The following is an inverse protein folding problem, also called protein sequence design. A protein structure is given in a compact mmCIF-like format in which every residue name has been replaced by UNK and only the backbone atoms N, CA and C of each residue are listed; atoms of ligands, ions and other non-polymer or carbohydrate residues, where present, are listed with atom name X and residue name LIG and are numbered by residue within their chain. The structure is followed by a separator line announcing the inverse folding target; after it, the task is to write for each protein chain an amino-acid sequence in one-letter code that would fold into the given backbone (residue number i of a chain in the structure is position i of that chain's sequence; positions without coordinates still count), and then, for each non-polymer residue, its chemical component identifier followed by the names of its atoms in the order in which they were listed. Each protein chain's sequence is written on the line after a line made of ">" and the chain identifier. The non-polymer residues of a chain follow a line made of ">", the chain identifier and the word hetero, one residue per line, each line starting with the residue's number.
data_IF_642266230447
#
_entry.id   IF_642266230447
#
_cell.length_a   1.000
_cell.length_b   1.000
_cell.length_c   1.000
_cell.angle_alpha   90.00
_cell.angle_beta   90.00
_cell.angle_gamma   90.00
#
_symmetry.space_group_name_H-M   'P 1'
#
loop_
_entity.id
_entity.type
_entity.pdbx_description
1 polymer ?
#
# COMPACT_ATOMS: atom_id res chain seq x y z
N UNK A 1 16.34 23.48 27.25
CA UNK A 1 17.82 22.87 27.34
C UNK A 1 17.66 21.50 28.52
N UNK A 2 17.73 20.23 28.05
CA UNK A 2 18.03 19.57 29.09
C UNK A 2 19.32 18.97 29.34
N UNK A 3 19.35 19.31 30.59
CA UNK A 3 20.69 19.25 31.29
C UNK A 3 20.82 17.49 31.65
N UNK A 4 21.94 17.35 31.12
CA UNK A 4 22.12 15.27 31.30
C UNK A 4 22.54 15.94 33.25
N UNK A 5 22.42 14.84 33.61
CA UNK A 5 22.60 14.74 35.02
C UNK A 5 24.18 14.24 34.59
N UNK A 6 25.30 14.01 35.33
CA UNK A 6 26.57 13.24 35.48
C UNK A 6 25.95 12.31 36.16
N UNK A 7 26.48 11.30 35.31
CA UNK A 7 26.42 9.59 36.13
C UNK A 7 27.37 9.29 37.47
N UNK A 8 28.64 9.95 37.36
CA UNK A 8 30.11 10.18 38.37
C UNK A 8 29.84 11.29 39.22
N UNK A 9 29.05 12.70 39.55
CA UNK A 9 28.95 13.46 40.22
C UNK A 9 28.08 13.76 41.04
N UNK A 10 26.87 13.69 39.87
CA UNK A 10 25.13 13.88 40.20
C UNK A 10 25.09 15.28 39.14
N UNK A 11 26.49 16.05 39.13
CA UNK A 11 26.10 17.70 38.23
C UNK A 11 25.00 17.86 37.04
N UNK A 12 24.35 18.74 37.04
CA UNK A 12 24.43 19.07 35.78
C UNK A 12 25.41 19.51 34.56
N UNK A 13 25.29 18.46 33.18
CA UNK A 13 26.06 18.43 32.30
C UNK A 13 25.89 19.41 30.87
N UNK A 14 26.49 20.13 30.52
CA UNK A 14 25.66 21.07 29.44
C UNK A 14 26.41 20.91 27.96
N UNK A 15 27.38 19.53 28.08
CA UNK A 15 27.82 19.20 26.51
C UNK A 15 28.09 17.51 27.01
N UNK A 16 29.41 17.00 25.97
CA UNK A 16 29.64 15.39 25.73
C UNK A 16 30.78 15.68 27.35
N UNK A 17 31.08 16.62 28.42
CA UNK A 17 32.09 16.32 29.48
C UNK A 17 31.28 17.12 30.29
N UNK A 18 30.75 16.41 31.66
CA UNK A 18 31.31 17.11 32.82
C UNK A 18 32.33 18.14 33.01
N UNK A 19 32.10 19.43 33.54
CA UNK A 19 32.85 20.12 33.62
C UNK A 19 33.81 20.26 35.52
N UNK A 20 32.83 19.62 36.04
CA UNK A 20 33.34 18.90 37.43
C UNK A 20 34.06 18.06 37.68
N UNK A 21 34.05 17.05 36.87
CA UNK A 21 34.52 15.78 37.36
C UNK A 21 35.11 15.16 35.88
N UNK A 22 35.31 15.74 34.98
CA UNK A 22 35.44 15.58 33.42
C UNK A 22 34.97 14.72 32.53
N UNK A 23 34.62 13.25 33.61
CA UNK A 23 33.72 12.26 32.79
C UNK A 23 32.63 13.17 31.21
N UNK A 24 32.82 11.37 31.12
CA UNK A 24 31.86 11.98 29.72
C UNK A 24 30.11 11.66 29.79
N UNK A 25 29.41 12.72 29.47
CA UNK A 25 28.31 12.19 29.80
C UNK A 25 27.15 12.96 28.25
N UNK A 26 26.88 11.90 28.05
CA UNK A 26 26.85 11.47 26.22
C UNK A 26 26.82 10.45 25.36
N UNK A 27 27.49 9.47 26.35
CA UNK A 27 27.20 7.73 25.68
C UNK A 27 25.92 6.84 26.31
N UNK A 28 25.51 6.61 25.68
CA UNK A 28 24.99 4.99 26.03
C UNK A 28 24.96 4.21 27.40
N UNK A 29 24.66 3.83 27.93
CA UNK A 29 24.48 2.94 29.06
C UNK A 29 24.31 1.50 28.87
N UNK A 30 25.11 0.97 28.93
CA UNK A 30 24.34 -0.60 28.44
C UNK A 30 23.09 -0.99 29.56
N UNK A 31 22.31 -1.25 28.76
CA UNK A 31 21.34 -1.52 29.63
C UNK A 31 21.36 -3.19 30.68
N UNK A 32 22.14 -3.55 30.37
CA UNK A 32 22.54 -5.21 31.26
C UNK A 32 24.09 -4.63 32.37
N UNK A 33 25.10 -4.08 31.99
CA UNK A 33 26.11 -3.72 32.81
C UNK A 33 26.35 -2.48 33.35
N UNK A 34 25.90 -1.79 32.65
CA UNK A 34 25.61 -0.23 33.39
C UNK A 34 27.07 0.38 32.43
N UNK A 35 28.03 0.07 31.75
CA UNK A 35 28.93 0.19 31.11
C UNK A 35 28.93 1.45 30.24
N UNK A 36 29.49 2.81 29.91
CA UNK A 36 29.19 3.61 28.86
C UNK A 36 29.78 2.90 27.98
N UNK A 37 29.06 3.33 26.76
CA UNK A 37 29.16 2.87 25.54
C UNK A 37 29.06 3.83 24.49
N UNK A 38 30.04 4.15 23.69
CA UNK A 38 30.41 4.74 22.42
C UNK A 38 28.78 4.42 21.29
N UNK A 39 28.55 5.89 21.27
CA UNK A 39 26.93 5.67 20.69
C UNK A 39 26.78 5.02 19.54
N UNK A 40 27.79 4.59 18.60
CA UNK A 40 28.24 3.93 17.25
C UNK A 40 28.84 2.41 17.79
N UNK A 41 28.78 2.03 18.97
CA UNK A 41 29.12 0.39 19.09
C UNK A 41 27.96 -0.40 19.11
N UNK A 42 28.21 -1.44 18.27
CA UNK A 42 27.27 -2.17 18.21
C UNK A 42 27.32 -3.76 19.16
N UNK A 43 28.49 -3.91 19.87
CA UNK A 43 28.55 -4.63 21.29
C UNK A 43 29.20 -4.16 22.27
N UNK A 44 28.83 -3.95 23.38
CA UNK A 44 29.20 -3.52 24.87
C UNK A 44 30.46 -4.29 25.02
N UNK A 45 31.61 -3.69 24.99
CA UNK A 45 33.13 -4.11 25.25
C UNK A 45 33.35 -4.59 26.37
N UNK A 46 32.40 -4.25 27.57
CA UNK A 46 32.75 -4.93 28.99
C UNK A 46 31.86 -6.53 29.19
N UNK A 47 30.09 -6.08 28.97
CA UNK A 47 29.57 -7.57 28.69
C UNK A 47 29.29 -8.94 28.00
N UNK A 48 29.30 -8.32 26.44
CA UNK A 48 29.38 -8.49 25.08
C UNK A 48 28.20 -8.32 24.15
N UNK A 49 27.15 -7.97 25.26
CA UNK A 49 25.76 -8.14 24.64
C UNK A 49 25.89 -6.98 23.81
N UNK A 50 24.81 -7.29 22.62
CA UNK A 50 24.43 -6.41 21.37
C UNK A 50 23.39 -5.23 21.78
N UNK A 51 23.98 -4.07 20.84
CA UNK A 51 23.55 -2.76 21.46
C UNK A 51 22.78 -2.96 20.12
N UNK A 52 21.15 -2.91 20.09
CA UNK A 52 20.46 -2.60 19.24
C UNK A 52 20.02 -1.00 18.94
N UNK A 53 21.29 -0.33 18.40
CA UNK A 53 20.83 1.24 18.04
C UNK A 53 19.78 0.93 16.94
N UNK A 54 19.12 1.73 16.92
CA UNK A 54 17.43 2.05 16.47
C UNK A 54 17.59 1.62 14.39
N UNK A 55 18.53 0.93 14.00
CA UNK A 55 18.71 0.72 12.88
C UNK A 55 17.67 0.15 12.16
N UNK A 56 17.00 -1.09 12.44
CA UNK A 56 15.75 -1.45 12.31
C UNK A 56 14.41 -0.23 12.09
N UNK A 57 14.35 0.93 12.85
CA UNK A 57 13.45 2.11 12.87
C UNK A 57 13.97 2.73 12.18
N UNK A 58 15.11 3.07 11.97
CA UNK A 58 15.54 3.64 10.59
C UNK A 58 15.33 2.91 9.12
N UNK A 59 15.27 2.15 9.45
CA UNK A 59 15.31 0.85 8.18
C UNK A 59 13.79 1.35 7.85
N UNK A 60 12.84 0.65 8.31
CA UNK A 60 11.18 0.85 7.97
C UNK A 60 10.74 2.43 7.69
N UNK A 61 11.34 3.45 8.19
CA UNK A 61 11.48 4.78 7.83
C UNK A 61 11.51 4.63 6.34
N UNK A 62 13.16 4.00 6.15
CA UNK A 62 13.58 4.79 4.68
C UNK A 62 12.51 3.42 3.45
N UNK A 63 11.94 2.93 3.70
CA UNK A 63 10.99 1.76 2.68
C UNK A 63 9.78 2.63 2.84
N UNK A 64 9.31 3.70 4.04
CA UNK A 64 8.12 4.30 3.84
C UNK A 64 8.47 5.86 3.63
N UNK A 65 10.23 6.32 3.52
CA UNK A 65 10.36 7.57 3.93
C UNK A 65 9.65 8.78 2.44
N UNK A 66 8.52 9.52 2.19
CA UNK A 66 8.13 10.28 2.21
C UNK A 66 8.05 11.11 0.68
N UNK A 67 8.94 10.73 -0.02
CA UNK A 67 9.05 10.90 -1.70
C UNK A 67 9.50 9.82 -2.48
N UNK A 68 8.98 8.44 -2.01
CA UNK A 68 8.69 7.62 -2.88
C UNK A 68 7.52 6.53 -2.51
N UNK A 69 6.93 7.38 -1.28
CA UNK A 69 5.40 6.34 -0.93
C UNK A 69 3.84 6.40 -1.79
N UNK A 70 4.46 7.93 -2.77
CA UNK A 70 3.16 7.83 -4.01
C UNK A 70 3.58 6.64 -4.42
N UNK A 71 4.62 6.60 -5.32
CA UNK A 71 5.10 5.80 -6.47
C UNK A 71 5.14 4.15 -6.33
N UNK A 72 5.49 3.62 -4.63
CA UNK A 72 4.92 2.69 -3.94
C UNK A 72 3.35 2.26 -3.82
N UNK A 73 2.91 3.41 -3.74
CA UNK A 73 1.21 3.71 -3.68
C UNK A 73 0.74 3.12 -5.02
N UNK A 74 1.00 3.48 -5.64
CA UNK A 74 0.81 3.47 -7.26
C UNK A 74 0.79 2.23 -7.56
N UNK A 75 2.22 1.76 -7.45
CA UNK A 75 2.79 0.30 -7.91
C UNK A 75 1.45 -1.07 -7.27
N UNK A 76 1.86 -0.79 -6.04
CA UNK A 76 0.78 -1.08 -5.30
C UNK A 76 -0.31 -1.71 -5.65
N UNK A 77 -0.98 -0.43 -6.05
CA UNK A 77 -2.46 -0.49 -6.34
C UNK A 77 -2.42 -1.36 -7.96
N UNK A 78 -1.82 -0.59 -8.87
CA UNK A 78 -1.45 -1.60 -10.34
C UNK A 78 -1.41 -3.00 -10.21
N UNK A 79 -0.52 -3.65 -9.17
CA UNK A 79 -0.26 -5.17 -9.27
C UNK A 79 -1.73 -5.27 -8.68
N UNK A 80 -2.51 -5.11 -7.80
CA UNK A 80 -3.45 -5.66 -7.11
C UNK A 80 -4.18 -5.38 -8.11
N UNK A 81 -4.75 -4.67 -9.40
CA UNK A 81 -5.48 -4.26 -9.85
C UNK A 81 -5.28 -5.65 -11.25
N UNK A 82 -4.13 -5.45 -11.10
CA UNK A 82 -3.46 -7.06 -12.68
C UNK A 82 -4.21 -7.67 -11.73
N UNK A 83 -3.76 -8.52 -10.45
CA UNK A 83 -4.20 -9.68 -10.11
C UNK A 83 -5.94 -9.75 -9.97
N UNK A 84 -6.51 -9.15 -9.84
CA UNK A 84 -8.09 -9.02 -9.62
C UNK A 84 -8.78 -8.70 -11.09
N UNK A 85 -7.77 -8.37 -12.18
CA UNK A 85 -8.30 -8.60 -13.65
C UNK A 85 -8.07 -10.06 -14.28
N UNK A 86 -6.85 -10.46 -13.88
CA UNK A 86 -6.24 -12.16 -13.87
C UNK A 86 -7.25 -13.25 -13.34
N UNK A 87 -7.86 -12.91 -12.21
CA UNK A 87 -8.28 -13.72 -11.52
C UNK A 87 -10.05 -13.60 -12.04
N UNK A 88 -10.17 -12.35 -12.25
CA UNK A 88 -11.61 -12.55 -12.77
C UNK A 88 -11.76 -12.43 -14.30
N UNK A 89 -10.86 -12.74 -14.83
CA UNK A 89 -10.75 -13.62 -16.65
C UNK A 89 -10.51 -15.26 -16.15
N UNK A 90 -9.73 -15.81 -15.56
CA UNK A 90 -10.58 -17.04 -14.47
C UNK A 90 -11.33 -17.61 -14.63
N UNK A 91 -12.47 -16.61 -13.80
CA UNK A 91 -13.76 -16.94 -13.56
C UNK A 91 -14.57 -16.53 -14.27
N UNK A 92 -14.34 -15.91 -15.28
CA UNK A 92 -15.98 -15.67 -16.33
C UNK A 92 -15.73 -17.03 -17.44
N UNK A 93 -15.57 -18.28 -16.81
CA UNK A 93 -15.75 -19.31 -17.10
C UNK A 93 -17.23 -19.98 -17.15
N UNK A 94 -18.30 -19.17 -16.62
CA UNK A 94 -19.69 -19.63 -16.14
C UNK A 94 -20.42 -18.41 -15.73
N UNK A 95 -21.38 -18.41 -16.64
CA UNK A 95 -22.64 -17.38 -16.66
C UNK A 95 -23.94 -18.52 -15.66
N UNK A 96 -23.45 -18.26 -14.41
CA UNK A 96 -24.96 -18.96 -13.35
C UNK A 96 -26.33 -18.01 -14.10
N UNK A 97 -26.71 -19.00 -14.93
CA UNK A 97 -28.19 -18.95 -15.55
C UNK A 97 -29.30 -18.98 -14.28
N UNK A 98 -29.84 -17.46 -14.15
CA UNK A 98 -31.05 -17.47 -13.62
C UNK A 98 -32.02 -18.36 -13.83
N UNK A 99 -32.29 -18.79 -13.02
CA UNK A 99 -33.79 -19.81 -13.82
C UNK A 99 -35.02 -19.32 -13.41
N UNK A 100 -35.22 -19.65 -14.72
CA UNK A 100 -36.81 -19.23 -15.19
C UNK A 100 -37.52 -18.94 -14.18
N UNK A 101 -38.39 -17.73 -13.83
CA UNK A 101 -39.37 -17.41 -13.35
C UNK A 101 -40.60 -17.82 -13.98
N UNK A 102 -41.72 -17.84 -13.50
CA UNK A 102 -42.34 -18.33 -14.21
C UNK A 102 -43.69 -17.30 -15.19
N UNK A 103 -43.82 -17.42 -16.49
CA UNK A 103 -44.88 -16.46 -17.26
C UNK A 103 -45.88 -16.40 -16.60
N UNK A 104 -46.22 -15.23 -15.97
CA UNK A 104 -47.46 -14.57 -16.21
C UNK A 104 -47.45 -14.15 -17.56
N UNK A 105 -48.98 -14.28 -18.30
CA UNK A 105 -49.23 -13.76 -19.46
C UNK A 105 -50.05 -13.09 -19.18
N UNK A 106 -50.25 -11.49 -19.18
CA UNK A 106 -50.82 -10.72 -19.40
C UNK A 106 -51.05 -9.51 -20.87
N UNK A 107 -52.61 -9.77 -21.13
CA UNK A 107 -52.68 -9.14 -22.26
C UNK A 107 -52.99 -7.27 -22.31
N UNK A 108 -52.20 -7.18 -23.12
CA UNK A 108 -52.69 -5.54 -22.95
C UNK A 108 -51.06 -3.95 -23.05
N UNK A 109 -51.09 -3.57 -24.34
CA UNK A 109 -49.94 -2.46 -24.55
C UNK A 109 -49.01 -2.50 -25.31
N UNK A 110 -49.69 -1.94 -26.55
CA UNK A 110 -48.98 -1.87 -27.60
C UNK A 110 -46.96 -1.54 -27.44
N UNK A 111 -45.96 -2.31 -27.17
CA UNK A 111 -44.30 -1.79 -26.73
C UNK A 111 -43.98 -2.21 -28.35
N UNK A 112 -43.64 -1.37 -29.36
CA UNK A 112 -42.87 -1.49 -30.47
C UNK A 112 -41.74 -2.29 -30.29
N UNK A 113 -41.90 -3.45 -30.32
CA UNK A 113 -40.43 -4.50 -30.26
C UNK A 113 -39.26 -3.99 -31.24
N UNK A 114 -38.46 -3.12 -30.35
CA UNK A 114 -37.17 -2.60 -30.67
C UNK A 114 -36.34 -3.84 -31.20
N UNK A 115 -36.10 -4.54 -31.36
CA UNK A 115 -35.25 -5.67 -31.94
C UNK A 115 -34.77 -4.88 -33.37
N UNK A 116 -33.51 -4.44 -33.78
CA UNK A 116 -32.91 -4.24 -35.12
C UNK A 116 -33.36 -5.18 -35.86
N UNK A 117 -34.25 -5.37 -37.47
CA UNK A 117 -33.89 -6.13 -38.20
C UNK A 117 -32.51 -6.99 -38.63
N UNK A 118 -32.89 -8.04 -38.68
CA UNK A 118 -31.60 -8.93 -38.71
C UNK A 118 -31.14 -8.97 -40.40
N UNK A 119 -30.55 -7.83 -40.62
CA UNK A 119 -29.61 -7.70 -41.63
C UNK A 119 -28.98 -8.75 -42.39
N UNK A 120 -28.65 -9.80 -41.83
CA UNK A 120 -28.22 -11.35 -42.36
C UNK A 120 -29.46 -12.09 -43.16
N UNK A 121 -30.53 -12.19 -42.69
CA UNK A 121 -31.34 -12.20 -43.63
C UNK A 121 -32.10 -11.70 -44.76
N UNK A 122 -31.33 -10.59 -44.64
CA UNK A 122 -32.03 -10.02 -45.99
C UNK A 122 -30.79 -9.79 -47.18
N UNK A 123 -31.48 -9.43 -48.85
CA UNK A 123 -30.26 -9.07 -49.56
C UNK A 123 -29.55 -8.07 -48.96
N UNK A 124 -28.57 -7.99 -49.86
CA UNK A 124 -27.41 -7.13 -49.37
C UNK A 124 -27.24 -5.01 -49.80
N UNK A 125 -28.79 -5.27 -50.68
CA UNK A 125 -28.91 -3.94 -51.91
C UNK A 125 -30.14 -3.52 -50.76
N UNK A 126 -31.12 -4.37 -50.38
CA UNK A 126 -32.46 -3.66 -49.13
C UNK A 126 -31.94 -3.28 -48.23
N UNK A 127 -31.14 -3.76 -47.47
CA UNK A 127 -30.00 -3.21 -46.04
C UNK A 127 -29.46 -2.34 -46.19
N UNK A 128 -28.86 -2.13 -47.76
CA UNK A 128 -28.05 -0.44 -48.09
C UNK A 128 -28.97 0.33 -47.96
N UNK A 129 -30.01 0.14 -48.64
CA UNK A 129 -31.39 1.03 -48.82
C UNK A 129 -31.92 1.40 -47.38
N UNK A 130 -32.39 0.61 -46.74
CA UNK A 130 -32.75 0.58 -45.46
C UNK A 130 -31.71 1.74 -44.28
N UNK A 131 -30.64 1.16 -44.29
CA UNK A 131 -29.65 1.96 -43.68
C UNK A 131 -29.71 3.83 -44.30
N UNK A 132 -29.57 3.91 -45.52
CA UNK A 132 -29.66 5.10 -45.92
C UNK A 132 -30.51 5.89 -46.04
N UNK A 133 -31.89 5.28 -46.03
CA UNK A 133 -33.24 5.68 -46.06
C UNK A 133 -33.59 6.48 -44.34
N UNK A 134 -32.43 5.83 -43.22
CA UNK A 134 -32.66 5.94 -41.75
C UNK A 134 -31.78 7.42 -41.40
N UNK A 135 -31.22 7.75 -42.31
CA UNK A 135 -30.02 8.43 -42.19
C UNK A 135 -30.34 9.95 -42.79
N UNK A 136 -30.88 9.77 -44.30
CA UNK A 136 -31.07 11.02 -44.90
C UNK A 136 -32.55 10.88 -44.78
#
# INVERSE_FOLDING_TARGET
>A
MTALVCPKCGKAASGSFCQECGAKVGGHLCQECGAQITAAAKYCNRCGNRISVSEHQAAASATLGGKNLPWWIAGAAMFVLIVALATQMMQSGGPSIPTASPITSQPGGGAVTGMPPDLSTMTPVEAANRLFNRVM
#
